data_IF_599600779313
#
_entry.id   IF_599600779313
#
_cell.length_a   1.000
_cell.length_b   1.000
_cell.length_c   1.000
_cell.angle_alpha   90.00
_cell.angle_beta   90.00
_cell.angle_gamma   90.00
#
_symmetry.space_group_name_H-M   'P 1'
#
loop_
_entity.id
_entity.type
_entity.pdbx_description
1 polymer ?
#
# COMPACT_ATOMS: atom_id res chain seq x y z
N UNK A 1 9.20 21.55 -5.06
CA UNK A 1 8.76 20.22 -5.98
C UNK A 1 7.51 19.37 -5.85
N UNK A 2 7.03 18.92 -6.78
CA UNK A 2 6.19 18.05 -6.38
C UNK A 2 6.29 16.55 -6.43
N UNK A 3 5.63 15.64 -5.96
CA UNK A 3 5.89 14.60 -5.71
C UNK A 3 5.62 13.91 -7.46
N UNK A 4 6.14 12.90 -7.92
CA UNK A 4 5.67 11.83 -8.79
C UNK A 4 4.68 11.11 -8.41
N UNK A 5 3.65 10.56 -8.65
CA UNK A 5 2.94 9.73 -9.19
C UNK A 5 2.91 8.71 -9.88
N UNK A 6 2.92 7.54 -9.65
CA UNK A 6 3.35 6.23 -11.08
C UNK A 6 2.02 5.40 -10.41
N UNK A 7 1.42 4.93 -11.24
CA UNK A 7 0.51 3.55 -11.22
C UNK A 7 0.55 3.06 -12.40
N UNK A 8 0.94 1.72 -12.34
CA UNK A 8 1.67 0.80 -13.36
C UNK A 8 0.74 -0.14 -12.92
N UNK A 9 0.38 -1.09 -14.25
CA UNK A 9 -0.36 -1.83 -14.29
C UNK A 9 0.35 -3.08 -15.17
N UNK A 10 -0.10 -4.19 -15.26
CA UNK A 10 0.66 -5.20 -16.51
C UNK A 10 -0.43 -6.68 -16.35
N UNK A 11 -0.75 -6.96 -17.58
CA UNK A 11 -1.50 -8.34 -17.89
C UNK A 11 -0.19 -9.40 -18.16
N UNK A 12 -0.72 -10.49 -17.86
CA UNK A 12 0.40 -11.62 -17.49
C UNK A 12 -0.59 -13.07 -17.77
N UNK A 13 -0.43 -14.23 -18.39
CA UNK A 13 -0.90 -15.56 -18.64
C UNK A 13 -1.26 -15.74 -16.76
N UNK A 14 -0.53 -15.75 -15.65
CA UNK A 14 -0.81 -16.05 -14.74
C UNK A 14 -1.27 -14.74 -13.77
N UNK A 15 -1.82 -13.80 -14.40
CA UNK A 15 -2.63 -12.55 -13.55
C UNK A 15 -2.08 -11.48 -14.13
N UNK A 16 -2.69 -10.09 -13.20
CA UNK A 16 -3.00 -8.87 -13.23
C UNK A 16 -2.56 -8.65 -12.50
N UNK A 17 -1.13 -7.10 -12.73
CA UNK A 17 -0.34 -6.52 -11.93
C UNK A 17 -1.47 -5.25 -11.26
N UNK A 18 -1.21 -4.29 -10.53
CA UNK A 18 -1.54 -3.29 -10.22
C UNK A 18 -0.50 -2.57 -8.99
N UNK A 19 0.10 -1.77 -9.10
CA UNK A 19 1.07 -0.62 -8.37
C UNK A 19 1.00 0.22 -8.60
N UNK A 20 1.01 1.16 -7.38
CA UNK A 20 1.40 2.73 -7.35
C UNK A 20 2.05 3.12 -6.17
N UNK A 21 3.11 4.41 -6.78
CA UNK A 21 4.25 4.62 -5.75
C UNK A 21 3.78 5.65 -5.99
N UNK A 22 4.29 6.56 -4.88
CA UNK A 22 4.73 8.15 -4.81
C UNK A 22 6.42 8.42 -4.32
N UNK A 23 6.98 9.14 -5.72
CA UNK A 23 8.18 9.07 -5.42
C UNK A 23 8.43 10.83 -5.53
N UNK A 24 9.71 11.28 -4.17
CA UNK A 24 10.34 12.51 -4.64
C UNK A 24 11.48 12.46 -5.64
N UNK A 25 12.00 13.49 -6.18
CA UNK A 25 12.85 14.17 -6.73
C UNK A 25 13.40 15.24 -6.26
N UNK A 26 13.49 15.17 -4.69
CA UNK A 26 13.93 16.47 -3.79
C UNK A 26 13.16 16.55 -2.60
N UNK A 27 13.58 18.03 -2.15
CA UNK A 27 13.20 18.11 -0.85
C UNK A 27 11.69 18.35 -0.99
N UNK A 28 10.35 18.20 -0.36
CA UNK A 28 9.14 18.23 -0.27
C UNK A 28 8.60 19.26 0.86
N UNK A 29 7.89 20.17 0.57
CA UNK A 29 7.11 21.20 1.15
C UNK A 29 6.22 19.55 2.30
N UNK A 30 6.16 20.77 3.58
CA UNK A 30 5.63 19.91 5.15
C UNK A 30 4.32 19.58 4.70
N UNK A 31 3.84 20.31 3.87
CA UNK A 31 1.98 19.69 3.42
C UNK A 31 2.06 18.42 3.26
N UNK A 32 3.14 18.43 2.14
CA UNK A 32 3.16 17.32 1.24
C UNK A 32 3.80 16.26 2.18
N UNK A 33 4.84 16.29 2.75
CA UNK A 33 5.47 15.34 3.86
C UNK A 33 4.00 14.89 4.99
N UNK A 34 3.92 15.79 5.23
CA UNK A 34 2.36 15.88 6.35
C UNK A 34 1.03 14.41 5.68
N UNK A 35 0.82 15.04 4.53
CA UNK A 35 -0.21 14.22 4.11
C UNK A 35 0.69 12.38 3.43
N UNK A 36 1.64 12.71 2.80
CA UNK A 36 2.22 11.25 2.67
C UNK A 36 2.17 10.45 3.82
N UNK A 37 3.05 10.67 4.45
CA UNK A 37 3.20 10.60 6.11
C UNK A 37 1.47 9.46 6.20
N UNK A 38 0.82 10.40 6.67
CA UNK A 38 -0.64 9.80 6.73
C UNK A 38 -1.03 8.92 5.64
N UNK A 39 -1.03 9.01 4.48
CA UNK A 39 -1.30 8.03 3.44
C UNK A 39 -0.37 6.65 3.84
N UNK A 40 0.93 6.47 4.26
CA UNK A 40 1.74 5.42 4.59
C UNK A 40 1.03 4.98 5.85
N UNK A 41 0.75 5.77 6.58
CA UNK A 41 0.19 4.74 8.10
C UNK A 41 -1.44 4.24 7.87
N UNK A 42 -1.94 4.83 6.92
CA UNK A 42 -3.36 4.50 6.53
C UNK A 42 -2.65 2.79 5.76
N UNK A 43 -1.96 2.58 4.80
CA UNK A 43 -1.58 1.81 4.40
C UNK A 43 -0.90 0.57 4.92
N UNK A 44 -0.25 0.99 6.01
CA UNK A 44 0.25 0.02 7.02
C UNK A 44 -0.46 -0.14 7.88
N UNK A 45 -1.38 0.43 8.49
CA UNK A 45 -2.61 0.50 9.02
C UNK A 45 -3.31 -1.09 8.51
N UNK A 46 -3.99 -1.13 7.26
CA UNK A 46 -5.04 -1.79 6.84
C UNK A 46 -4.17 -2.89 6.28
N UNK A 47 -3.11 -3.16 5.81
CA UNK A 47 -2.30 -4.29 5.08
C UNK A 47 -1.73 -4.67 6.74
N UNK A 48 -1.45 -4.48 7.60
CA UNK A 48 -1.07 -5.47 8.06
C UNK A 48 -2.21 -5.66 9.28
N UNK A 49 -3.47 -5.33 9.06
CA UNK A 49 -4.67 -5.65 9.89
C UNK A 49 -4.69 -7.74 9.62
N UNK A 50 -4.65 -7.78 11.09
CA UNK A 50 -5.85 -9.29 11.32
C UNK A 50 -7.03 -8.64 12.02
N UNK A 51 -8.17 -9.91 11.05
CA UNK A 51 -9.61 -9.12 11.28
C UNK A 51 -10.55 -10.71 11.28
N UNK A 52 -11.43 -10.56 11.35
CA UNK A 52 -12.63 -11.74 11.87
C UNK A 52 -13.22 -12.08 10.43
N UNK A 53 -13.05 -13.58 10.09
CA UNK A 53 -13.91 -14.40 8.94
C UNK A 53 -15.01 -13.63 8.82
N UNK A 54 -16.04 -12.49 9.51
CA UNK A 54 -16.70 -12.42 9.29
C UNK A 54 -17.17 -11.00 8.60
N UNK A 55 -15.28 -10.13 8.50
CA UNK A 55 -15.59 -8.52 8.28
C UNK A 55 -15.34 -8.90 6.81
N UNK A 56 -16.08 -7.36 6.35
CA UNK A 56 -16.25 -7.17 4.48
C UNK A 56 -15.04 -5.65 4.58
N UNK A 57 -15.26 -5.65 3.04
CA UNK A 57 -14.31 -4.61 2.92
C UNK A 57 -14.65 -2.84 3.77
N UNK A 58 -16.17 -2.73 3.65
CA UNK A 58 -16.46 -1.38 3.83
C UNK A 58 -16.06 -1.49 6.19
N UNK A 59 -16.07 -2.56 6.53
CA UNK A 59 -15.04 -2.58 7.92
C UNK A 59 -14.27 -2.29 8.07
N UNK A 60 -13.14 -2.46 6.70
CA UNK A 60 -11.64 -2.20 6.99
C UNK A 60 -11.12 -1.04 6.57
N UNK A 61 -12.25 -0.32 5.93
CA UNK A 61 -11.65 0.64 4.99
C UNK A 61 -11.36 2.10 5.88
N UNK A 62 -11.85 2.01 7.18
CA UNK A 62 -11.66 3.38 8.01
C UNK A 62 -9.99 2.95 8.28
N UNK A 63 -9.75 1.96 8.52
CA UNK A 63 -7.93 1.87 9.24
C UNK A 63 -7.36 2.43 8.11
N UNK A 64 -7.22 2.66 7.04
CA UNK A 64 -6.87 3.24 5.92
C UNK A 64 -7.04 4.63 5.34
N UNK A 65 -8.12 4.84 6.08
CA UNK A 65 -8.12 6.78 6.18
C UNK A 65 -8.34 7.46 7.59
N UNK A 66 -8.00 6.88 8.32
CA UNK A 66 -8.30 7.05 9.48
C UNK A 66 -6.91 8.48 9.80
N UNK A 67 -5.34 7.64 9.46
CA UNK A 67 -4.47 8.85 9.83
C UNK A 67 -4.87 10.34 8.85
N UNK A 68 -5.82 10.09 7.76
CA UNK A 68 -5.91 11.50 7.08
C UNK A 68 -6.76 12.32 8.18
N UNK A 69 -8.01 11.55 8.07
CA UNK A 69 -9.11 12.07 9.05
C UNK A 69 -8.75 12.21 9.91
N UNK A 70 -7.94 12.56 10.91
CA UNK A 70 -7.23 12.91 11.80
C UNK A 70 -6.53 14.22 11.25
N UNK A 71 -5.72 14.86 10.46
CA UNK A 71 -5.60 15.87 9.42
C UNK A 71 -6.84 16.32 9.20
N UNK A 72 -8.00 15.90 9.24
CA UNK A 72 -9.20 16.80 8.40
C UNK A 72 -9.05 16.25 6.74
N UNK A 73 -8.43 15.74 6.37
CA UNK A 73 -7.78 15.05 4.67
C UNK A 73 -8.98 14.05 4.83
N UNK A 74 -9.12 13.56 3.46
CA UNK A 74 -9.94 12.41 2.64
C UNK A 74 -9.62 12.07 1.26
N UNK A 75 -9.81 11.04 0.75
CA UNK A 75 -10.22 10.46 -0.66
C UNK A 75 -11.70 9.93 -1.29
N UNK A 76 -11.56 10.11 -2.55
CA UNK A 76 -12.96 9.91 -2.73
C UNK A 76 -13.12 8.40 -3.24
N UNK A 77 -12.06 7.95 -3.96
CA UNK A 77 -12.01 6.60 -4.53
C UNK A 77 -12.25 5.67 -3.57
N UNK A 78 -12.47 4.34 -3.72
CA UNK A 78 -12.24 3.47 -2.59
C UNK A 78 -10.52 2.95 -2.65
N UNK A 79 -10.72 2.21 -0.94
CA UNK A 79 -9.44 1.97 -0.75
C UNK A 79 -8.50 0.87 -1.10
N UNK A 80 -9.45 -0.07 -2.14
CA UNK A 80 -8.75 -0.97 -3.18
C UNK A 80 -10.28 -1.97 -3.24
N UNK A 81 -10.15 -2.92 -4.53
CA UNK A 81 -10.86 -3.76 -5.00
C UNK A 81 -10.28 -5.47 -5.48
N UNK A 82 -10.83 -5.99 -5.80
CA UNK A 82 -10.45 -6.97 -6.27
C UNK A 82 -9.80 -7.22 -7.41
N UNK A 83 -8.64 -8.24 -7.48
CA UNK A 83 -8.05 -8.44 -8.99
C UNK A 83 -8.39 -9.35 -9.76
N UNK A 84 -8.87 -9.17 -10.94
CA UNK A 84 -8.95 -10.43 -12.20
C UNK A 84 -7.97 -11.37 -12.80
N UNK A 85 -7.73 -12.55 -12.62
CA UNK A 85 -7.05 -13.12 -13.51
C UNK A 85 -7.45 -13.43 -14.93
N UNK A 86 -6.26 -12.38 -15.59
CA UNK A 86 -6.85 -12.32 -17.14
C UNK A 86 -7.66 -11.50 -17.95
N UNK A 87 -8.10 -10.71 -16.66
CA UNK A 87 -9.52 -10.47 -17.25
C UNK A 87 -9.35 -8.88 -16.41
N UNK A 88 -10.10 -7.72 -15.57
CA UNK A 88 -10.22 -6.70 -15.47
C UNK A 88 -9.57 -6.72 -13.88
N UNK A 89 -8.82 -5.41 -14.11
CA UNK A 89 -7.91 -4.90 -13.05
C UNK A 89 -8.89 -4.79 -12.27
N UNK A 90 -9.87 -3.92 -12.20
CA UNK A 90 -11.27 -4.11 -11.23
C UNK A 90 -11.70 -4.80 -11.00
N UNK A 91 -11.63 -6.00 -10.30
CA UNK A 91 -12.46 -7.36 -10.46
C UNK A 91 -13.77 -7.34 -9.33
N UNK A 92 -14.83 -7.68 -9.54
CA UNK A 92 -15.90 -8.14 -8.73
C UNK A 92 -15.42 -9.22 -8.12
N UNK A 93 -16.23 -9.65 -6.81
CA UNK A 93 -17.47 -8.47 -5.77
C UNK A 93 -16.17 -7.71 -4.78
N UNK A 94 -15.65 -7.90 -4.51
CA UNK A 94 -14.72 -7.52 -3.28
C UNK A 94 -14.54 -6.14 -3.41
N UNK A 95 -14.43 -5.14 -2.15
CA UNK A 95 -13.47 -3.98 -2.74
C UNK A 95 -13.27 -3.27 -1.27
N UNK A 96 -12.38 -2.21 -1.12
CA UNK A 96 -12.46 -1.81 0.45
C UNK A 96 -13.09 -0.39 -0.21
N UNK A 97 -14.15 0.58 0.82
CA UNK A 97 -14.58 1.79 0.30
C UNK A 97 -15.91 1.87 1.64
N UNK A 98 -16.30 2.90 1.54
CA UNK A 98 -17.24 3.84 2.61
C UNK A 98 -18.78 2.84 1.94
N UNK A 99 -18.31 2.79 0.51
CA UNK A 99 -20.20 2.29 0.52
C UNK A 99 -20.66 0.72 1.27
N UNK A 100 -21.36 0.40 1.37
CA UNK A 100 -21.40 -1.17 2.60
C UNK A 100 -21.57 -2.02 1.01
N UNK A 101 -20.44 -2.92 1.46
CA UNK A 101 -20.10 -4.53 0.54
C UNK A 101 -20.40 -5.47 1.44
N UNK A 102 -21.22 -6.37 0.84
CA UNK A 102 -21.40 -7.93 1.88
C UNK A 102 -20.73 -9.00 1.58
N UNK A 103 -19.69 -8.61 0.78
CA UNK A 103 -18.94 -10.03 0.44
C UNK A 103 -17.93 -10.26 1.29
N UNK A 104 -17.73 -11.65 2.15
CA UNK A 104 -16.75 -11.54 3.06
C UNK A 104 -15.85 -12.15 2.40
N UNK A 105 -14.63 -11.72 3.15
CA UNK A 105 -12.67 -12.38 2.97
C UNK A 105 -13.20 -14.12 2.83
N UNK A 106 -11.94 -14.16 1.83
CA UNK A 106 -12.08 -16.01 1.77
C UNK A 106 -10.03 -15.99 1.72
N UNK A 107 -9.42 -17.29 2.21
CA UNK A 107 -8.42 -16.90 1.61
C UNK A 107 -8.18 -17.32 0.19
N UNK A 108 -6.90 -16.69 -0.61
CA UNK A 108 -7.01 -16.70 -2.16
C UNK A 108 -7.35 -15.96 -2.79
N UNK A 109 -8.70 -14.96 -2.22
CA UNK A 109 -8.64 -13.51 -2.84
C UNK A 109 -7.38 -12.79 -3.03
N UNK A 110 -7.74 -12.07 -3.99
CA UNK A 110 -6.76 -11.16 -4.65
C UNK A 110 -7.24 -9.59 -4.07
N UNK A 111 -6.75 -8.76 -3.85
CA UNK A 111 -6.98 -7.38 -3.44
C UNK A 111 -5.59 -6.21 -4.07
N UNK A 112 -6.25 -5.10 -3.62
CA UNK A 112 -4.69 -4.23 -3.86
C UNK A 112 -5.84 -3.50 -2.52
N UNK A 113 -4.61 -2.56 -2.54
CA UNK A 113 -4.58 -1.65 -0.94
C UNK A 113 -4.18 0.02 -0.96
N UNK A 114 -5.15 0.72 -1.74
CA UNK A 114 -4.39 1.57 -2.46
C UNK A 114 -4.54 2.93 -1.50
N UNK A 115 -5.08 3.49 -0.46
CA UNK A 115 -5.37 5.03 -0.21
C UNK A 115 -4.12 5.83 -1.04
N UNK A 116 -4.37 7.21 -0.89
CA UNK A 116 -4.20 8.42 -1.12
C UNK A 116 -4.57 9.68 -0.86
N UNK A 117 -4.42 10.27 -1.38
CA UNK A 117 -4.90 12.04 -0.84
C UNK A 117 -4.56 13.06 -2.23
N UNK A 118 -5.50 13.85 -2.72
CA UNK A 118 -5.14 14.73 -3.61
C UNK A 118 -5.96 15.85 -3.33
N UNK A 119 -4.47 16.72 -3.49
CA UNK A 119 -5.24 18.25 -3.54
C UNK A 119 -5.04 19.23 -5.00
N UNK A 120 -6.73 19.71 -5.42
CA UNK A 120 -6.98 20.11 -6.21
C UNK A 120 -6.25 21.02 -6.71
N UNK A 121 -5.60 20.51 -8.04
CA UNK A 121 -4.40 21.87 -9.00
C UNK A 121 -3.27 21.53 -8.14
N UNK A 122 -2.74 20.97 -6.98
CA UNK A 122 -1.62 20.62 -6.94
C UNK A 122 -0.89 19.56 -6.39
N UNK A 123 -1.30 18.44 -5.85
CA UNK A 123 -0.55 17.33 -5.58
C UNK A 123 -1.26 15.99 -5.69
N UNK A 124 -1.04 14.88 -5.88
CA UNK A 124 -1.83 13.53 -5.86
C UNK A 124 -0.43 12.25 -5.17
N UNK A 125 -0.95 11.79 -4.27
CA UNK A 125 -0.01 10.70 -3.27
C UNK A 125 -0.67 9.31 -3.76
N UNK A 126 -0.39 8.46 -3.77
CA UNK A 126 -1.12 7.15 -3.40
C UNK A 126 0.19 5.99 -3.43
N UNK A 127 -0.25 5.14 -2.60
CA UNK A 127 0.93 4.19 -1.58
C UNK A 127 -0.01 2.92 -1.99
N UNK A 128 0.35 1.81 -2.90
CA UNK A 128 -0.70 0.87 -3.85
C UNK A 128 0.52 -0.48 -3.50
N UNK A 129 -0.15 -1.67 -2.79
CA UNK A 129 -0.09 -2.73 -3.28
C UNK A 129 -1.17 -3.78 -3.73
N UNK A 130 -0.65 -5.07 -4.41
CA UNK A 130 -1.40 -6.48 -4.43
C UNK A 130 -1.24 -7.12 -3.02
N UNK A 131 -2.46 -7.47 -2.24
CA UNK A 131 -2.41 -8.42 -1.53
C UNK A 131 -3.30 -10.18 -1.68
N UNK A 132 -2.74 -10.56 -1.21
CA UNK A 132 -3.44 -12.12 -1.22
C UNK A 132 -4.25 -12.21 0.48
N UNK A 133 -5.77 -12.03 0.64
CA UNK A 133 -6.57 -12.67 1.86
C UNK A 133 -5.65 -14.00 2.38
N UNK A 134 -5.03 -14.61 3.57
CA UNK A 134 -4.30 -15.61 3.98
C UNK A 134 -5.09 -16.05 5.66
N UNK A 135 -5.37 -17.02 5.80
CA UNK A 135 -5.81 -17.93 6.96
C UNK A 135 -4.76 -17.20 8.14
N UNK A 136 -5.13 -16.41 9.07
CA UNK A 136 -4.40 -16.32 10.34
C UNK A 136 -4.81 -16.79 11.68
N UNK A 137 -4.91 -17.89 11.88
CA UNK A 137 -5.18 -19.08 13.02
C UNK A 137 -7.27 -18.63 12.79
N UNK A 138 -7.14 -19.67 13.81
CA UNK A 138 -8.92 -20.11 13.85
C UNK A 138 -9.90 -18.72 13.97
N UNK A 139 -11.08 -18.33 13.12
CA UNK A 139 -11.61 -17.81 12.69
C UNK A 139 -11.40 -16.20 12.30
N UNK A 140 -9.75 -16.18 12.05
CA UNK A 140 -9.46 -14.95 11.71
C UNK A 140 -8.56 -14.93 9.79
N UNK A 141 -8.08 -13.76 9.51
CA UNK A 141 -8.08 -13.78 8.40
C UNK A 141 -6.79 -12.76 8.81
N UNK A 142 -5.72 -12.34 7.40
CA UNK A 142 -4.47 -11.28 7.79
C UNK A 142 -4.46 -10.74 5.66
N UNK A 143 -3.74 -10.38 5.40
CA UNK A 143 -3.35 -10.02 4.02
C UNK A 143 -1.69 -9.95 3.94
N UNK A 144 -1.15 -10.80 3.02
CA UNK A 144 -0.18 -11.35 2.70
C UNK A 144 0.42 -10.35 1.43
N UNK A 145 1.35 -9.24 1.43
CA UNK A 145 1.61 -8.50 0.10
C UNK A 145 2.04 -9.53 -1.19
N UNK A 146 1.84 -9.39 -2.16
CA UNK A 146 2.17 -10.11 -3.27
C UNK A 146 3.63 -8.76 -4.03
N UNK A 147 3.14 -7.68 -4.45
CA UNK A 147 3.89 -6.51 -4.80
C UNK A 147 5.15 -6.52 -3.96
N UNK A 148 6.35 -6.61 -4.96
CA UNK A 148 7.33 -7.02 -4.47
C UNK A 148 8.24 -5.17 -4.82
N UNK A 149 7.69 -3.85 -4.26
CA UNK A 149 8.38 -2.84 -4.79
C UNK A 149 8.69 -1.76 -3.44
N UNK A 150 9.76 -1.10 -3.78
CA UNK A 150 10.19 -0.09 -2.35
C UNK A 150 9.05 0.68 -2.23
N UNK A 151 8.66 1.35 -0.94
CA UNK A 151 8.05 1.90 -0.58
C UNK A 151 9.14 3.38 -0.47
N UNK A 152 8.80 4.93 -1.11
CA UNK A 152 9.87 6.08 -0.93
C UNK A 152 9.08 6.32 0.80
N UNK A 153 10.25 6.32 1.34
CA UNK A 153 9.89 6.62 2.29
C UNK A 153 11.33 7.92 2.97
N UNK A 154 11.93 8.59 1.80
CA UNK A 154 12.85 9.59 1.68
C UNK A 154 12.23 11.11 2.16
N UNK A 155 10.68 11.41 2.05
CA UNK A 155 10.11 12.37 2.33
C UNK A 155 9.17 12.02 3.26
N UNK A 156 8.60 10.50 4.05
CA UNK A 156 8.19 10.64 5.14
C UNK A 156 8.41 11.12 6.42
N UNK A 157 7.87 12.08 7.24
CA UNK A 157 8.25 11.77 8.79
C UNK A 157 8.63 11.19 9.44
N UNK A 158 9.45 10.13 9.88
CA UNK A 158 9.88 9.38 10.24
C UNK A 158 9.54 9.32 11.80
N UNK A 159 9.32 10.45 12.52
CA UNK A 159 9.03 11.01 13.85
C UNK A 159 7.35 10.59 13.98
N UNK A 160 6.58 10.72 12.83
CA UNK A 160 5.01 9.97 13.19
C UNK A 160 4.95 8.64 12.94
N UNK A 161 5.62 7.83 13.04
CA UNK A 161 5.51 6.11 12.72
C UNK A 161 5.84 5.87 13.72
N UNK A 162 4.45 4.80 14.66
CA UNK A 162 5.18 4.05 15.99
C UNK A 162 6.27 2.70 15.11
N UNK A 163 6.56 2.35 16.46
CA UNK A 163 7.62 1.06 16.40
C UNK A 163 6.83 0.06 16.10
N UNK A 164 5.55 -0.25 15.83
CA UNK A 164 4.96 -1.20 15.43
C UNK A 164 4.84 -1.12 13.23
N UNK A 165 4.55 0.34 13.32
CA UNK A 165 4.67 0.70 12.01
C UNK A 165 6.06 0.40 11.13
N UNK A 166 6.95 1.41 11.88
CA UNK A 166 8.10 1.15 11.63
C UNK A 166 8.93 -0.62 11.15
N UNK A 167 8.67 -1.20 11.96
CA UNK A 167 8.71 -2.67 12.13
C UNK A 167 8.65 -2.98 10.96
N UNK A 168 7.16 -3.01 10.75
CA UNK A 168 6.43 -3.73 9.37
C UNK A 168 6.81 -3.25 8.00
N UNK A 169 7.54 -1.62 8.07
CA UNK A 169 7.81 -1.44 7.20
C UNK A 169 9.50 -1.82 6.75
N UNK A 170 9.81 -1.95 7.52
CA UNK A 170 11.72 -2.45 7.95
C UNK A 170 11.64 -3.89 7.24
N UNK A 171 10.31 -4.51 7.56
CA UNK A 171 10.43 -5.79 6.91
C UNK A 171 9.94 -6.19 5.71
N UNK A 172 8.94 -5.22 4.95
CA UNK A 172 8.82 -5.42 4.35
C UNK A 172 9.79 -5.18 2.94
N UNK A 173 10.94 -4.10 3.27
CA UNK A 173 11.79 -3.63 2.55
C UNK A 173 12.68 -4.69 2.39
N UNK A 174 13.18 -5.70 3.92
CA UNK A 174 13.77 -6.24 3.47
C UNK A 174 13.18 -7.82 2.68
N UNK A 175 11.88 -8.25 2.70
CA UNK A 175 11.59 -8.99 1.80
C UNK A 175 11.79 -8.67 0.78
N UNK A 176 10.89 -7.22 0.20
CA UNK A 176 11.60 -6.82 -1.67
C UNK A 176 13.11 -6.46 -1.57
N UNK A 177 14.22 -6.24 -1.14
CA UNK A 177 15.54 -6.78 -1.29
C UNK A 177 15.94 -8.12 -0.93
N UNK A 178 15.56 -8.84 -0.48
CA UNK A 178 15.61 -10.37 -0.45
C UNK A 178 15.35 -11.02 -1.70
N UNK A 179 14.30 -10.82 -1.80
CA UNK A 179 13.45 -11.55 -3.44
C UNK A 179 13.77 -10.86 -4.59
N UNK A 180 14.16 -9.44 -4.63
CA UNK A 180 14.72 -8.91 -5.92
C UNK A 180 16.16 -8.91 -6.16
N UNK A 181 16.54 -8.58 -5.29
CA UNK A 181 17.94 -8.75 -5.19
C UNK A 181 19.25 -9.65 -6.19
N UNK A 182 18.61 -11.08 -6.01
CA UNK A 182 19.29 -12.12 -7.03
C UNK A 182 18.75 -12.04 -8.25
N UNK A 183 17.20 -11.12 -8.79
CA UNK A 183 16.68 -11.38 -10.29
C UNK A 183 17.61 -9.99 -10.98
N UNK A 184 18.35 -9.35 -9.76
CA UNK A 184 18.97 -7.62 -10.85
C UNK A 184 20.53 -8.25 -11.01
N UNK A 185 20.88 -8.08 -12.43
CA UNK A 185 22.38 -8.01 -12.67
C UNK A 185 22.71 -7.11 -12.99
N UNK A 186 21.95 -5.76 -12.87
CA UNK A 186 22.71 -4.44 -13.17
C UNK A 186 23.01 -3.68 -11.67
N UNK A 187 24.87 -3.77 -11.98
CA UNK A 187 24.67 -3.27 -10.27
C UNK A 187 24.83 -1.91 -10.06
N UNK A 188 24.30 -1.42 -11.09
CA UNK A 188 23.35 0.18 -10.03
C UNK A 188 22.04 0.30 -9.97
N UNK A 189 21.13 -0.48 -10.20
CA UNK A 189 19.97 -1.17 -10.05
C UNK A 189 19.92 -1.74 -8.23
N UNK A 190 21.09 -2.67 -8.40
CA UNK A 190 21.42 -3.04 -7.40
C UNK A 190 21.92 -2.38 -6.02
N UNK A 191 22.43 -1.22 -6.45
CA UNK A 191 23.09 -0.29 -5.42
C UNK A 191 21.79 1.01 -5.19
N UNK A 192 20.50 1.16 -5.78
CA UNK A 192 19.63 1.84 -5.92
C UNK A 192 18.43 0.95 -5.20
N UNK A 193 18.34 -0.42 -5.49
CA UNK A 193 17.69 -0.92 -4.44
C UNK A 193 17.70 -1.45 -3.49
N UNK A 194 19.53 -1.26 -2.53
CA UNK A 194 19.40 -1.44 -1.78
C UNK A 194 19.60 -0.23 -0.77
N UNK A 195 19.85 1.37 -1.40
CA UNK A 195 19.14 2.36 -1.13
C UNK A 195 17.86 2.97 -0.50
N UNK A 196 16.73 2.06 -1.57
CA UNK A 196 15.52 2.44 -1.63
C UNK A 196 14.85 1.73 0.09
N UNK A 197 15.79 0.29 -0.05
CA UNK A 197 15.17 -0.33 1.04
C UNK A 197 16.05 -0.68 2.41
N UNK A 198 16.75 0.65 2.51
CA UNK A 198 17.17 0.66 3.96
C UNK A 198 16.15 0.82 4.93
N UNK A 199 16.75 0.26 6.06
CA UNK A 199 15.75 0.68 6.79
C UNK A 199 15.83 2.14 7.49
N UNK A 200 14.04 2.40 8.39
CA UNK A 200 13.55 3.48 8.72
C UNK A 200 14.22 3.13 10.07
N UNK A 201 14.62 5.04 10.30
CA UNK A 201 14.86 5.10 11.80
C UNK A 201 14.35 6.51 12.21
N UNK A 202 13.95 6.12 13.77
CA UNK A 202 13.62 7.88 13.93
C UNK A 202 14.60 8.27 14.23
#
# INVERSE_FOLDING_TARGET
>A
ALPYLIDSGGQYRGGTTDVTRTIAFGPMPERIVTAYTAVVKGFVALISARFPVTACGHHLDALARRPLWDLGLDYDHGTGHGVGHFLSVHEHPHRFGKAVNNYRFEPGVVMTIEPGYYAEDDFGLRVENQVEVVSSGPGFLAFRSLTLAPIDLSFADAGQFSQDEIAWLNAYHATVREKLMPLISDADVQRWLTAATESLTR
#
